data_IF_251086495430
#
_entry.id   IF_251086495430
#
_cell.length_a   1.000
_cell.length_b   1.000
_cell.length_c   1.000
_cell.angle_alpha   90.00
_cell.angle_beta   90.00
_cell.angle_gamma   90.00
#
_symmetry.space_group_name_H-M   'P 1'
#
loop_
_entity.id
_entity.type
_entity.pdbx_description
1 polymer ?
#
# COMPACT_ATOMS: atom_id res chain seq x y z
N UNK A 1 30.39 -73.31 5.88
CA UNK A 1 29.87 -72.41 4.75
C UNK A 1 29.76 -70.61 5.17
N UNK A 2 30.10 -69.87 5.72
CA UNK A 2 29.97 -68.44 6.01
C UNK A 2 28.88 -67.76 5.56
N UNK A 3 27.94 -67.29 6.29
CA UNK A 3 26.49 -66.41 5.36
C UNK A 3 26.94 -65.18 5.93
N UNK A 4 26.95 -64.09 4.58
CA UNK A 4 27.69 -63.19 5.20
C UNK A 4 26.17 -62.22 4.52
N UNK A 5 25.99 -61.47 5.95
CA UNK A 5 25.06 -60.59 6.14
C UNK A 5 24.81 -59.56 5.35
N UNK A 6 23.94 -59.15 4.51
CA UNK A 6 23.79 -57.73 4.01
C UNK A 6 23.27 -56.87 4.76
N UNK A 7 24.07 -55.70 4.75
CA UNK A 7 23.85 -54.48 5.39
C UNK A 7 22.65 -53.63 5.15
N UNK A 8 21.41 -53.60 5.17
CA UNK A 8 20.50 -52.63 4.44
C UNK A 8 21.07 -51.48 4.70
N UNK A 9 21.44 -50.33 3.80
CA UNK A 9 21.99 -48.93 3.73
C UNK A 9 20.47 -48.19 4.09
N UNK A 10 20.39 -47.46 4.80
CA UNK A 10 19.05 -46.43 5.03
C UNK A 10 19.40 -45.59 3.99
N UNK A 11 18.76 -44.93 3.11
CA UNK A 11 18.42 -44.00 2.42
C UNK A 11 18.30 -42.81 2.89
N UNK A 12 19.44 -42.16 2.78
CA UNK A 12 19.57 -40.57 3.31
C UNK A 12 19.02 -39.70 2.73
N UNK A 13 17.79 -39.11 3.06
CA UNK A 13 16.81 -37.63 3.13
C UNK A 13 18.05 -37.36 2.51
N UNK A 14 18.01 -36.46 1.36
CA UNK A 14 18.88 -35.22 1.09
C UNK A 14 18.35 -33.91 1.28
N UNK A 15 19.01 -33.34 2.61
CA UNK A 15 18.87 -32.18 2.79
C UNK A 15 18.09 -30.76 1.72
N UNK A 16 17.14 -30.26 1.48
CA UNK A 16 16.59 -29.59 1.03
C UNK A 16 17.47 -28.27 0.79
N UNK A 17 18.35 -27.58 -0.09
CA UNK A 17 19.07 -26.86 -0.30
C UNK A 17 18.27 -25.79 0.51
N UNK A 18 19.02 -24.40 0.91
CA UNK A 18 18.17 -22.97 1.00
C UNK A 18 18.02 -22.32 -0.33
N UNK A 19 18.46 -22.62 -1.17
CA UNK A 19 18.56 -22.33 -2.40
C UNK A 19 17.38 -22.71 -3.08
N UNK A 20 16.42 -23.63 -2.90
CA UNK A 20 14.97 -23.77 -3.46
C UNK A 20 13.96 -22.63 -2.25
N UNK A 21 14.75 -22.43 -1.73
CA UNK A 21 13.79 -21.17 -1.26
C UNK A 21 13.47 -19.78 -1.85
N UNK A 22 12.27 -20.25 -2.59
CA UNK A 22 12.10 -19.03 -3.72
C UNK A 22 10.71 -17.80 -2.61
N UNK A 23 11.03 -17.25 -1.58
CA UNK A 23 10.85 -16.13 -0.67
C UNK A 23 10.87 -14.62 -1.64
N UNK A 24 10.24 -14.59 -3.05
CA UNK A 24 9.74 -12.95 -2.95
C UNK A 24 8.18 -13.07 -3.48
N UNK A 25 7.18 -13.32 -2.86
CA UNK A 25 6.15 -12.58 -3.19
C UNK A 25 6.08 -11.46 -2.73
N UNK A 26 6.29 -10.51 -3.67
CA UNK A 26 5.66 -8.91 -3.30
C UNK A 26 4.83 -8.72 -3.77
N UNK A 27 3.70 -8.67 -2.57
CA UNK A 27 2.53 -8.40 -2.76
C UNK A 27 2.52 -7.39 -3.53
N UNK A 28 1.54 -7.36 -5.22
CA UNK A 28 0.80 -6.44 -5.95
C UNK A 28 -0.05 -5.63 -5.30
N UNK A 29 0.40 -4.47 -5.48
CA UNK A 29 -0.30 -3.56 -4.23
C UNK A 29 -1.40 -2.72 -5.53
N UNK A 30 -2.47 -4.12 -5.35
CA UNK A 30 -3.92 -3.52 -5.71
C UNK A 30 -4.35 -2.36 -4.84
N UNK A 31 -5.18 -1.53 -5.54
CA UNK A 31 -5.80 0.11 -5.17
C UNK A 31 -7.07 -0.46 -5.13
N UNK A 32 -7.37 0.19 -3.83
CA UNK A 32 -9.03 -0.02 -3.79
C UNK A 32 -9.42 1.66 -4.04
N UNK A 33 -11.13 2.22 -5.16
CA UNK A 33 -11.45 3.09 -5.21
C UNK A 33 -11.76 3.70 -4.29
N UNK A 34 -11.79 5.02 -3.52
CA UNK A 34 -11.94 5.42 -2.41
C UNK A 34 -13.43 6.63 -2.57
N UNK A 35 -13.48 7.10 -3.64
CA UNK A 35 -14.28 8.16 -4.01
C UNK A 35 -15.46 7.65 -5.03
N UNK A 36 -16.74 8.12 -5.17
CA UNK A 36 -17.55 7.67 -6.27
C UNK A 36 -16.71 7.98 -8.01
N UNK A 37 -16.24 9.22 -7.17
CA UNK A 37 -15.74 9.93 -9.07
C UNK A 37 -14.82 8.93 -9.54
N UNK A 38 -13.79 8.22 -8.30
CA UNK A 38 -12.80 7.33 -8.93
C UNK A 38 -13.77 5.93 -9.04
N UNK A 39 -14.60 5.74 -8.82
CA UNK A 39 -15.53 4.45 -9.48
C UNK A 39 -15.98 4.92 -10.88
N UNK A 40 -15.79 6.20 -11.17
CA UNK A 40 -16.39 6.72 -12.43
C UNK A 40 -15.30 6.75 -13.33
N UNK A 41 -14.12 6.55 -13.07
CA UNK A 41 -12.56 6.61 -13.76
C UNK A 41 -12.30 7.86 -13.62
N UNK A 42 -12.26 9.13 -12.53
CA UNK A 42 -11.95 10.11 -12.18
C UNK A 42 -10.12 9.61 -11.98
N UNK A 43 -9.28 10.14 -12.53
CA UNK A 43 -7.54 10.34 -11.58
C UNK A 43 -7.52 11.33 -10.89
N UNK A 44 -8.38 11.85 -10.26
CA UNK A 44 -7.66 12.64 -8.78
C UNK A 44 -7.73 13.81 -9.29
N UNK A 45 -7.55 14.28 -10.90
CA UNK A 45 -6.92 15.17 -11.16
C UNK A 45 -7.92 16.23 -11.63
N UNK A 46 -9.17 16.26 -11.38
CA UNK A 46 -10.10 17.42 -10.89
C UNK A 46 -9.67 18.36 -9.92
N UNK A 47 -8.94 17.79 -9.02
CA UNK A 47 -8.70 19.23 -8.09
C UNK A 47 -7.30 19.90 -7.62
N UNK A 48 -6.82 18.99 -7.90
CA UNK A 48 -5.22 19.16 -8.55
C UNK A 48 -4.33 18.83 -9.68
N UNK A 49 -3.68 19.72 -10.56
CA UNK A 49 -3.44 19.57 -11.93
C UNK A 49 -2.33 18.81 -11.93
N UNK A 50 -1.37 18.61 -11.21
CA UNK A 50 -0.17 17.55 -11.18
C UNK A 50 -0.65 16.87 -9.67
N UNK A 51 -0.05 15.55 -10.13
CA UNK A 51 0.31 14.23 -9.24
C UNK A 51 1.63 14.36 -8.08
N UNK A 52 2.43 14.88 -8.98
CA UNK A 52 4.00 15.26 -8.35
C UNK A 52 3.74 16.22 -7.12
N UNK A 53 4.26 15.99 -6.38
CA UNK A 53 4.59 17.18 -5.10
C UNK A 53 5.59 18.28 -5.25
N UNK A 54 6.70 18.05 -6.35
CA UNK A 54 7.28 18.87 -6.47
C UNK A 54 6.85 20.09 -7.51
N UNK A 55 6.50 20.00 -8.61
CA UNK A 55 5.63 20.42 -9.74
C UNK A 55 4.54 21.09 -8.65
N UNK A 56 3.86 20.56 -8.01
CA UNK A 56 2.86 21.55 -7.00
C UNK A 56 3.62 22.57 -6.26
N UNK A 57 4.47 22.16 -5.67
CA UNK A 57 5.47 23.33 -5.06
C UNK A 57 6.02 24.73 -5.47
N UNK A 58 6.20 23.66 -6.88
CA UNK A 58 6.75 24.95 -7.69
C UNK A 58 5.80 26.00 -8.10
N UNK A 59 4.52 25.38 -8.56
CA UNK A 59 3.54 26.16 -8.66
C UNK A 59 2.84 26.97 -7.84
N UNK A 60 3.25 26.21 -6.24
CA UNK A 60 2.66 27.63 -5.45
C UNK A 60 3.60 28.86 -5.06
N UNK A 61 4.63 28.18 -5.34
CA UNK A 61 5.52 29.19 -5.19
C UNK A 61 5.24 30.57 -6.14
N UNK A 62 5.25 30.19 -7.49
CA UNK A 62 4.75 31.39 -8.42
C UNK A 62 3.68 31.91 -8.29
N UNK A 63 2.20 31.59 -7.60
CA UNK A 63 0.74 31.61 -7.44
C UNK A 63 1.38 33.44 -6.77
N UNK A 64 0.52 33.67 -6.64
CA UNK A 64 0.34 35.32 -5.78
C UNK A 64 -0.01 34.83 -4.81
N UNK A 65 0.21 35.66 -3.48
CA UNK A 65 -1.10 35.31 -2.34
C UNK A 65 -2.98 35.59 -2.25
N UNK A 66 -3.43 36.00 -3.25
CA UNK A 66 -4.56 36.00 -3.63
C UNK A 66 -5.14 34.88 -4.70
N UNK A 67 -4.45 34.03 -5.08
CA UNK A 67 -4.42 32.76 -6.26
C UNK A 67 -4.23 31.64 -5.40
N UNK A 68 -3.57 31.63 -4.21
CA UNK A 68 -2.92 30.77 -3.43
C UNK A 68 -4.49 30.84 -2.10
N UNK A 69 -5.00 31.85 -2.17
CA UNK A 69 -6.00 31.94 -1.47
C UNK A 69 -7.26 31.39 -2.02
N UNK A 70 -7.57 31.61 -3.40
CA UNK A 70 -8.81 31.61 -4.12
C UNK A 70 -8.53 29.81 -4.37
N UNK A 71 -6.91 29.53 -4.45
CA UNK A 71 -7.05 27.87 -5.22
C UNK A 71 -7.44 27.24 -3.42
N UNK A 72 -7.20 27.70 -2.14
CA UNK A 72 -7.39 27.18 -0.89
C UNK A 72 -8.90 27.12 -1.11
N UNK A 73 -9.73 27.96 -1.03
CA UNK A 73 -11.25 27.70 -1.43
C UNK A 73 -11.82 26.83 -2.30
N UNK A 74 -11.58 26.55 -3.39
CA UNK A 74 -11.91 25.63 -4.83
C UNK A 74 -11.36 24.66 -4.12
N UNK A 75 -10.11 24.09 -3.41
CA UNK A 75 -10.11 23.04 -2.84
C UNK A 75 -10.84 22.27 -1.27
N UNK A 76 -11.28 23.76 -0.45
CA UNK A 76 -12.09 23.71 0.13
C UNK A 76 -11.28 23.32 1.85
N UNK A 77 -9.99 24.38 1.37
CA UNK A 77 -8.88 24.88 2.82
C UNK A 77 -9.42 26.07 3.21
N UNK A 78 -9.53 26.41 4.27
CA UNK A 78 -9.89 27.49 4.76
C UNK A 78 -8.59 28.72 4.68
N UNK A 79 -8.99 29.60 3.92
CA UNK A 79 -7.63 30.74 4.08
C UNK A 79 -7.36 31.16 5.30
N UNK A 80 -6.09 31.11 5.15
CA UNK A 80 -4.96 31.95 6.20
C UNK A 80 -4.28 32.93 5.86
N UNK A 81 -4.12 34.55 5.96
CA UNK A 81 -3.20 35.17 6.19
C UNK A 81 -1.61 35.02 5.64
N UNK A 82 -0.94 34.50 6.55
CA UNK A 82 0.28 33.93 6.75
C UNK A 82 0.14 33.07 5.18
N UNK A 83 1.55 33.13 4.17
CA UNK A 83 1.53 32.70 2.89
C UNK A 83 2.14 31.38 3.16
N UNK A 84 3.45 31.45 3.99
CA UNK A 84 3.98 30.10 4.46
C UNK A 84 3.21 28.86 5.35
N UNK A 85 2.07 29.33 6.39
CA UNK A 85 1.31 28.55 6.49
C UNK A 85 0.59 28.05 5.84
N UNK A 86 0.05 29.15 4.57
CA UNK A 86 -0.54 28.67 4.03
C UNK A 86 -0.67 27.30 2.87
N UNK A 87 0.74 27.74 2.74
CA UNK A 87 1.55 26.71 1.88
C UNK A 87 1.74 25.48 2.62
N UNK A 88 1.83 25.72 3.56
CA UNK A 88 2.16 24.05 3.96
C UNK A 88 0.96 23.21 4.51
N UNK A 89 0.02 24.11 4.59
CA UNK A 89 -1.31 23.37 4.71
C UNK A 89 -1.84 22.94 3.27
N UNK A 90 -1.97 23.96 2.20
CA UNK A 90 -2.01 22.94 0.85
C UNK A 90 -1.28 22.13 0.40
N UNK A 91 0.20 22.20 0.72
CA UNK A 91 0.78 20.50 0.51
C UNK A 91 0.54 19.14 1.51
N UNK A 92 0.23 20.00 2.73
CA UNK A 92 -0.50 18.78 3.98
C UNK A 92 -2.13 18.38 3.17
N UNK A 93 -2.71 18.98 2.50
CA UNK A 93 -3.95 18.63 2.21
C UNK A 93 -3.54 17.77 0.60
N UNK A 94 -2.49 18.13 -0.32
CA UNK A 94 -2.46 17.19 -1.63
C UNK A 94 -1.62 16.08 -0.90
N UNK A 95 -0.86 16.04 -0.11
CA UNK A 95 0.01 14.43 0.52
C UNK A 95 -1.44 13.83 0.51
N UNK A 96 -2.65 14.35 1.53
CA UNK A 96 -3.60 13.81 1.89
C UNK A 96 -4.62 13.11 1.24
N UNK A 97 -4.60 14.08 -0.10
CA UNK A 97 -5.69 13.66 -1.22
C UNK A 97 -5.43 12.42 -1.94
N UNK A 98 -4.16 12.60 -2.29
CA UNK A 98 -2.99 11.50 -3.02
C UNK A 98 -2.97 10.40 -2.18
N UNK A 99 -2.80 10.06 -0.90
CA UNK A 99 -3.13 8.94 -0.12
C UNK A 99 -4.19 8.43 0.49
N UNK A 100 -5.24 8.63 0.40
CA UNK A 100 -6.82 8.02 -0.13
C UNK A 100 -6.54 8.23 -1.40
N UNK A 101 -6.24 8.56 -2.23
CA UNK A 101 -6.64 7.72 -4.21
C UNK A 101 -5.85 6.68 -4.06
N UNK A 102 -4.56 6.47 -3.66
CA UNK A 102 -3.91 5.21 -3.81
C UNK A 102 -4.01 4.52 -2.14
N UNK A 103 -5.09 3.98 -1.70
CA UNK A 103 -5.64 3.23 -0.95
C UNK A 103 -5.28 1.83 -0.89
N UNK A 104 -4.21 1.58 -0.56
CA UNK A 104 -4.09 -0.41 -0.36
C UNK A 104 -5.14 -1.64 -0.24
N UNK A 105 -6.00 -2.06 -1.50
CA UNK A 105 -7.17 -2.98 -0.69
C UNK A 105 -6.11 -3.91 1.00
N UNK A 106 -7.36 -3.68 1.73
CA UNK A 106 -6.39 -4.29 2.94
C UNK A 106 -7.59 -5.46 2.63
N UNK A 107 -6.84 -6.63 2.53
CA UNK A 107 -7.79 -8.19 2.51
C UNK A 107 -8.02 -8.11 4.03
N UNK A 108 -9.16 -8.16 4.37
CA UNK A 108 -9.61 -8.61 5.97
C UNK A 108 -8.90 -9.79 6.32
N UNK A 109 -7.94 -10.32 6.48
CA UNK A 109 -7.50 -11.38 7.45
C UNK A 109 -7.81 -12.38 7.70
N UNK A 110 -9.39 -12.15 7.94
CA UNK A 110 -10.73 -13.21 8.33
C UNK A 110 -10.66 -14.54 7.22
N UNK A 111 -9.49 -15.80 7.00
CA UNK A 111 -9.96 -16.56 6.66
C UNK A 111 -10.75 -17.31 7.36
N UNK A 112 -11.83 -17.73 6.85
CA UNK A 112 -13.11 -18.48 7.64
C UNK A 112 -12.21 -19.97 7.70
N UNK A 113 -11.30 -20.33 8.65
CA UNK A 113 -10.60 -21.31 8.97
C UNK A 113 -11.78 -22.50 9.50
N UNK A 114 -12.20 -23.36 8.45
CA UNK A 114 -12.96 -24.42 9.08
C UNK A 114 -13.28 -25.31 9.81
N UNK A 115 -14.14 -25.33 11.28
CA UNK A 115 -13.68 -25.98 12.65
C UNK A 115 -12.35 -27.15 12.89
N UNK A 116 -12.84 -27.97 11.50
CA UNK A 116 -11.64 -29.13 11.21
C UNK A 116 -9.99 -28.47 11.85
N UNK A 117 -9.71 -27.37 10.84
CA UNK A 117 -8.28 -27.09 10.93
C UNK A 117 -8.22 -26.41 12.27
N UNK A 118 -9.07 -25.51 13.04
CA UNK A 118 -8.94 -25.16 14.00
C UNK A 118 -8.79 -26.02 15.09
N UNK A 119 -9.43 -27.33 15.35
CA UNK A 119 -9.50 -28.89 16.36
C UNK A 119 -7.80 -28.81 15.79
N UNK A 120 -7.34 -29.18 14.82
CA UNK A 120 -5.92 -29.66 14.55
C UNK A 120 -4.89 -28.92 14.97
N UNK A 121 -5.11 -27.76 15.00
CA UNK A 121 -4.14 -26.84 15.28
C UNK A 121 -4.23 -26.56 17.14
N UNK A 122 -5.45 -26.88 17.78
CA UNK A 122 -5.58 -26.76 19.10
C UNK A 122 -5.13 -27.70 19.50
N UNK A 123 -4.84 -29.41 19.35
CA UNK A 123 -4.52 -30.21 19.52
C UNK A 123 -2.89 -30.50 20.00
N UNK A 124 -2.25 -29.88 18.86
CA UNK A 124 -0.81 -29.47 18.48
C UNK A 124 0.21 -28.55 19.45
N UNK A 125 -0.95 -28.03 20.53
CA UNK A 125 -0.12 -27.17 21.05
C UNK A 125 -0.07 -27.87 22.84
#
# INVERSE_FOLDING_TARGET
MKKKTQKKTRASKKAKSVKDMTQTHGKEEVFQPTTLDQVWGDDGTSKYPTQKEDEYLSSLKEMTRIDIQAHATQVGLIPVENREVLEQRMVREFRRHWAQYKRPITTDGSVEISQKVKSILEEGR
#
